data_IF_322063633684
#
_entry.id   IF_322063633684
#
_cell.length_a   1.000
_cell.length_b   1.000
_cell.length_c   1.000
_cell.angle_alpha   90.00
_cell.angle_beta   90.00
_cell.angle_gamma   90.00
#
_symmetry.space_group_name_H-M   'P 1'
#
loop_
_entity.id
_entity.type
_entity.pdbx_description
1 polymer ?
#
# COMPACT_ATOMS: atom_id res chain seq x y z
N UNK A 1 15.60 31.49 11.11
CA UNK A 1 14.47 31.13 11.38
C UNK A 1 14.10 30.92 10.14
N UNK A 2 13.54 29.83 9.60
CA UNK A 2 13.10 29.47 8.75
C UNK A 2 11.64 29.49 8.46
N UNK A 3 11.14 30.53 8.08
CA UNK A 3 9.72 30.71 7.71
C UNK A 3 8.96 29.61 7.42
N UNK A 4 8.17 28.65 7.68
CA UNK A 4 7.27 27.64 7.16
C UNK A 4 7.21 27.97 5.80
N UNK A 5 8.34 27.29 4.74
CA UNK A 5 8.70 26.65 3.67
C UNK A 5 7.13 25.79 3.27
N UNK A 6 6.63 26.36 2.25
CA UNK A 6 5.73 25.29 1.07
C UNK A 6 6.87 25.26 0.33
N UNK A 7 7.54 23.59 0.83
CA UNK A 7 8.49 23.30 0.39
C UNK A 7 7.98 22.16 -1.13
N UNK A 8 7.19 22.69 -1.36
CA UNK A 8 6.65 21.87 -2.56
C UNK A 8 6.59 22.54 -3.83
N UNK A 9 7.73 23.22 -3.77
CA UNK A 9 8.55 23.94 -5.30
C UNK A 9 8.99 22.91 -6.36
N UNK A 10 9.41 23.47 -7.47
CA UNK A 10 9.84 22.47 -8.56
C UNK A 10 11.43 22.30 -8.22
N UNK A 11 11.70 21.01 -7.83
CA UNK A 11 13.16 21.18 -7.65
C UNK A 11 13.50 19.84 -8.68
N UNK A 12 15.10 20.42 -9.02
CA UNK A 12 15.80 19.55 -9.74
C UNK A 12 16.68 18.11 -9.04
N UNK A 13 16.96 18.80 -7.58
CA UNK A 13 17.26 18.14 -6.92
C UNK A 13 16.74 17.19 -5.78
N UNK A 14 16.95 16.01 -5.67
CA UNK A 14 16.03 15.28 -4.28
C UNK A 14 16.91 15.01 -3.19
N UNK A 15 16.62 14.76 -1.85
CA UNK A 15 17.13 14.06 -1.27
C UNK A 15 16.53 12.80 -0.87
N UNK A 16 17.21 11.72 -0.38
CA UNK A 16 16.52 10.45 -0.03
C UNK A 16 17.40 9.93 1.03
N UNK A 17 16.70 9.81 2.23
CA UNK A 17 16.79 9.56 3.86
C UNK A 17 17.16 7.72 3.57
N UNK A 18 17.54 7.25 4.53
CA UNK A 18 17.89 5.99 4.91
C UNK A 18 16.65 5.31 5.33
N UNK A 19 15.88 6.20 5.75
CA UNK A 19 14.24 5.48 6.26
C UNK A 19 13.22 5.64 4.98
N UNK A 20 13.91 6.22 3.68
CA UNK A 20 12.75 5.75 2.78
C UNK A 20 12.98 4.80 1.78
N UNK A 21 12.04 4.23 1.39
CA UNK A 21 12.25 3.07 0.44
C UNK A 21 11.27 1.82 0.67
N UNK A 22 10.97 0.76 0.17
CA UNK A 22 10.32 -0.23 0.26
C UNK A 22 9.98 -0.45 -1.37
N UNK A 23 10.22 -1.90 -1.81
CA UNK A 23 9.42 -2.35 -3.00
C UNK A 23 8.56 -2.97 -2.91
N UNK A 24 7.48 -2.46 -2.56
CA UNK A 24 6.17 -2.68 -2.20
C UNK A 24 5.39 -3.45 -3.79
N UNK A 25 6.14 -3.24 -5.03
CA UNK A 25 5.60 -3.72 -6.18
C UNK A 25 5.64 -5.35 -6.06
N UNK A 26 6.77 -5.83 -5.14
CA UNK A 26 7.21 -6.90 -4.96
C UNK A 26 6.25 -8.09 -4.34
N UNK A 27 5.91 -7.47 -3.36
CA UNK A 27 5.19 -7.96 -2.36
C UNK A 27 3.57 -7.93 -2.93
N UNK A 28 3.43 -6.57 -3.32
CA UNK A 28 1.95 -7.05 -4.10
C UNK A 28 1.36 -7.59 -5.00
N UNK A 29 2.67 -8.11 -5.77
CA UNK A 29 2.02 -9.11 -6.94
C UNK A 29 2.13 -10.50 -5.96
N UNK A 30 2.94 -10.92 -5.26
CA UNK A 30 3.07 -12.04 -4.49
C UNK A 30 1.67 -12.37 -3.43
N UNK A 31 0.83 -11.10 -3.46
CA UNK A 31 -0.54 -11.44 -2.77
C UNK A 31 -1.49 -12.78 -3.68
N UNK A 32 -1.14 -12.51 -4.96
CA UNK A 32 -2.19 -13.37 -5.58
C UNK A 32 -1.30 -15.05 -4.91
N UNK A 33 -2.00 -15.88 -4.40
CA UNK A 33 -1.89 -17.38 -4.41
C UNK A 33 -0.91 -18.07 -5.22
N UNK A 34 -0.04 -19.09 -4.55
CA UNK A 34 0.13 -19.80 -6.22
C UNK A 34 0.97 -19.49 -7.35
N UNK A 35 1.34 -17.72 -7.26
CA UNK A 35 1.85 -17.10 -8.45
C UNK A 35 3.42 -17.10 -7.81
N UNK A 36 3.95 -17.11 -8.99
CA UNK A 36 5.60 -16.93 -8.91
C UNK A 36 5.88 -15.63 -10.02
N UNK A 37 7.03 -14.78 -9.44
CA UNK A 37 8.09 -13.70 -10.18
C UNK A 37 8.82 -13.92 -11.27
N UNK A 38 8.78 -13.59 -12.25
CA UNK A 38 10.12 -13.63 -13.04
C UNK A 38 10.65 -12.17 -13.17
N UNK A 39 11.41 -11.95 -12.83
CA UNK A 39 12.17 -10.51 -13.13
C UNK A 39 13.34 -10.49 -14.52
N UNK A 40 13.07 -10.41 -15.27
CA UNK A 40 13.67 -9.95 -16.59
C UNK A 40 14.42 -8.30 -16.70
N UNK A 41 15.68 -8.60 -16.47
CA UNK A 41 16.20 -7.48 -16.27
C UNK A 41 17.97 -7.55 -16.20
N UNK A 42 18.61 -6.26 -16.34
CA UNK A 42 20.22 -6.19 -15.38
C UNK A 42 20.44 -6.81 -14.07
N UNK A 43 21.59 -7.69 -13.96
CA UNK A 43 21.95 -7.90 -12.49
C UNK A 43 21.51 -7.03 -11.55
N UNK A 44 22.15 -5.99 -11.54
CA UNK A 44 22.10 -4.41 -11.03
C UNK A 44 20.34 -4.51 -10.55
N UNK A 45 19.88 -4.70 -11.21
CA UNK A 45 18.37 -4.27 -11.02
C UNK A 45 17.45 -5.37 -10.24
N UNK A 46 17.72 -6.44 -10.52
CA UNK A 46 17.58 -8.01 -9.33
C UNK A 46 17.46 -7.95 -8.53
N UNK A 47 18.95 -7.51 -7.71
CA UNK A 47 19.57 -7.17 -6.61
C UNK A 47 18.10 -6.93 -5.65
N UNK A 48 17.44 -5.36 -6.36
CA UNK A 48 16.24 -4.64 -5.33
C UNK A 48 15.33 -5.71 -5.33
N UNK A 49 14.74 -6.58 -6.30
CA UNK A 49 13.69 -7.05 -6.49
C UNK A 49 14.14 -8.73 -5.17
N UNK A 50 15.68 -9.23 -5.14
CA UNK A 50 16.15 -9.80 -4.56
C UNK A 50 16.12 -9.38 -2.37
N UNK A 51 16.26 -8.12 -2.64
CA UNK A 51 16.33 -8.15 -1.13
C UNK A 51 14.88 -7.90 -0.95
N UNK A 52 13.81 -6.94 -1.76
CA UNK A 52 12.38 -7.06 -1.33
C UNK A 52 11.78 -8.01 -0.56
N UNK A 53 12.46 -9.03 -1.61
CA UNK A 53 11.56 -10.65 -1.49
C UNK A 53 12.02 -11.58 -0.60
N UNK A 54 13.60 -11.30 -0.04
CA UNK A 54 14.12 -11.41 1.08
C UNK A 54 13.36 -10.75 2.76
N UNK A 55 13.01 -9.83 2.50
CA UNK A 55 11.94 -9.66 3.24
C UNK A 55 11.12 -9.37 4.13
N UNK A 56 10.20 -10.08 2.82
CA UNK A 56 8.74 -10.07 3.08
C UNK A 56 8.47 -11.60 2.90
N UNK A 57 9.68 -12.32 2.65
CA UNK A 57 9.58 -13.81 3.20
C UNK A 57 8.93 -14.46 2.18
N UNK A 58 9.25 -13.80 0.87
CA UNK A 58 8.81 -14.60 -0.42
C UNK A 58 9.87 -14.51 -1.77
N UNK A 59 11.12 -14.70 -1.06
CA UNK A 59 12.63 -14.78 -2.14
C UNK A 59 11.73 -16.24 -2.83
N UNK A 60 11.35 -17.65 -2.17
CA UNK A 60 11.16 -18.67 -2.77
C UNK A 60 10.07 -18.51 -4.06
N UNK A 61 9.23 -17.07 -4.27
CA UNK A 61 8.35 -17.38 -5.22
C UNK A 61 8.85 -16.46 -6.54
N UNK A 62 10.50 -15.90 -6.22
CA UNK A 62 10.76 -15.34 -7.03
C UNK A 62 12.11 -15.56 -7.99
N UNK A 63 12.05 -15.10 -9.59
CA UNK A 63 13.30 -16.04 -9.92
C UNK A 63 13.38 -14.83 -10.94
N UNK A 64 15.26 -14.96 -11.07
CA UNK A 64 15.30 -13.76 -11.91
C UNK A 64 16.16 -14.29 -13.47
N UNK A 65 15.99 -13.70 -14.77
CA UNK A 65 16.25 -14.13 -16.14
C UNK A 65 17.33 -12.70 -15.96
N UNK A 66 18.14 -12.46 -15.79
CA UNK A 66 19.73 -11.44 -16.16
C UNK A 66 19.77 -11.73 -17.75
N UNK A 67 19.73 -10.13 -18.21
CA UNK A 67 19.63 -9.84 -19.70
C UNK A 67 21.23 -9.23 -19.80
N UNK A 68 21.60 -9.36 -20.76
CA UNK A 68 23.04 -9.04 -21.16
C UNK A 68 22.89 -7.57 -22.17
N UNK A 69 23.98 -7.07 -22.63
CA UNK A 69 23.81 -5.90 -23.27
C UNK A 69 23.97 -7.06 -25.02
N UNK A 70 24.65 -8.51 -24.83
CA UNK A 70 24.96 -9.15 -26.29
C UNK A 70 23.30 -9.74 -26.29
N UNK A 71 22.63 -9.66 -24.86
CA UNK A 71 20.92 -10.80 -25.81
C UNK A 71 20.17 -9.68 -26.09
N UNK A 72 20.52 -8.02 -26.04
CA UNK A 72 19.67 -7.01 -26.46
C UNK A 72 20.61 -6.74 -28.19
N UNK A 73 22.33 -6.70 -28.27
CA UNK A 73 22.77 -6.97 -29.99
C UNK A 73 22.08 -7.59 -30.50
N UNK A 74 22.01 -9.00 -30.35
CA UNK A 74 21.33 -10.08 -30.81
C UNK A 74 20.42 -10.02 -31.49
N UNK A 75 19.51 -9.76 -30.67
CA UNK A 75 18.21 -9.26 -30.77
C UNK A 75 16.82 -10.58 -30.47
N UNK A 76 17.73 -11.64 -29.17
CA UNK A 76 17.09 -12.61 -29.26
C UNK A 76 16.43 -12.65 -27.52
N UNK A 77 16.39 -11.88 -27.72
CA UNK A 77 15.93 -11.08 -26.04
C UNK A 77 14.41 -11.89 -26.07
N UNK A 78 13.56 -11.68 -26.63
CA UNK A 78 11.83 -12.12 -26.62
C UNK A 78 11.99 -13.64 -26.79
N UNK A 79 13.17 -14.14 -27.24
CA UNK A 79 12.99 -15.97 -27.53
C UNK A 79 13.44 -16.16 -26.18
N UNK A 80 14.77 -15.45 -25.68
CA UNK A 80 15.05 -15.59 -24.37
C UNK A 80 14.29 -15.84 -22.53
N UNK A 81 13.46 -14.94 -23.10
CA UNK A 81 11.98 -14.24 -22.20
C UNK A 81 10.89 -16.57 -22.15
N UNK A 82 10.96 -16.92 -23.35
CA UNK A 82 10.54 -17.98 -23.72
C UNK A 82 11.29 -19.50 -22.70
N UNK A 83 12.53 -19.25 -23.16
CA UNK A 83 13.88 -19.94 -22.96
C UNK A 83 14.16 -20.13 -21.05
N UNK A 84 13.70 -19.43 -20.72
CA UNK A 84 13.59 -18.81 -19.32
C UNK A 84 12.39 -19.32 -18.63
N UNK A 85 11.70 -19.25 -19.14
CA UNK A 85 10.09 -19.72 -18.48
C UNK A 85 10.18 -21.34 -18.44
N UNK A 86 10.92 -21.74 -19.54
CA UNK A 86 11.06 -23.42 -20.09
C UNK A 86 12.29 -23.96 -19.11
N UNK A 87 13.22 -23.24 -18.86
CA UNK A 87 14.36 -23.61 -17.30
C UNK A 87 13.23 -23.43 -16.34
N UNK A 88 12.61 -21.96 -16.10
CA UNK A 88 12.17 -22.40 -14.58
C UNK A 88 11.15 -22.96 -14.40
N UNK A 89 9.99 -23.40 -14.59
CA UNK A 89 8.72 -24.52 -15.04
C UNK A 89 9.72 -26.04 -14.97
N UNK A 90 10.70 -26.36 -15.49
CA UNK A 90 11.44 -27.58 -15.32
C UNK A 90 12.30 -27.48 -13.93
N UNK A 91 12.16 -26.36 -13.14
CA UNK A 91 13.12 -26.12 -12.23
C UNK A 91 12.51 -26.47 -10.99
N UNK A 92 10.87 -25.84 -10.88
CA UNK A 92 9.83 -25.51 -9.83
C UNK A 92 9.45 -26.91 -9.92
N UNK A 93 9.39 -27.54 -8.80
CA UNK A 93 8.59 -28.66 -8.35
C UNK A 93 7.12 -28.48 -8.94
N UNK A 94 6.33 -27.50 -8.66
CA UNK A 94 5.28 -27.57 -8.88
C UNK A 94 4.59 -26.07 -9.97
N UNK A 95 4.09 -26.29 -11.14
CA UNK A 95 4.10 -24.81 -11.85
C UNK A 95 2.93 -24.14 -10.96
N UNK A 96 3.27 -22.84 -11.42
CA UNK A 96 2.18 -21.80 -10.71
C UNK A 96 1.08 -21.58 -11.38
N UNK A 97 0.14 -21.38 -10.69
CA UNK A 97 -1.35 -21.10 -11.42
C UNK A 97 -0.91 -19.50 -11.89
N UNK A 98 -0.01 -18.37 -11.49
CA UNK A 98 0.05 -17.39 -12.21
C UNK A 98 1.64 -17.35 -12.07
N UNK A 99 1.97 -16.69 -13.37
CA UNK A 99 3.40 -16.14 -13.87
C UNK A 99 3.32 -14.65 -13.91
N UNK A 100 3.75 -13.87 -13.10
CA UNK A 100 3.89 -12.35 -13.31
C UNK A 100 5.38 -11.75 -14.07
N UNK A 101 5.45 -11.60 -15.33
CA UNK A 101 6.99 -11.20 -15.72
C UNK A 101 7.07 -10.37 -15.55
N UNK A 102 8.05 -9.70 -14.62
CA UNK A 102 8.12 -8.43 -14.80
C UNK A 102 9.50 -7.25 -15.54
N UNK A 103 9.49 -6.61 -16.18
CA UNK A 103 10.54 -6.07 -17.09
C UNK A 103 11.14 -5.00 -16.70
N UNK A 104 12.24 -4.42 -17.13
CA UNK A 104 12.94 -3.15 -16.35
C UNK A 104 12.72 -2.18 -17.26
N UNK A 105 13.41 -0.75 -17.05
CA UNK A 105 13.08 0.59 -17.61
C UNK A 105 13.52 0.03 -18.90
N UNK A 106 14.88 -1.03 -19.04
CA UNK A 106 15.41 -1.21 -20.23
C UNK A 106 14.56 -1.44 -21.87
N UNK A 107 13.58 -2.62 -21.33
CA UNK A 107 12.56 -2.96 -21.82
C UNK A 107 11.52 -2.05 -22.57
N UNK A 108 11.09 -1.27 -22.14
CA UNK A 108 10.71 -0.13 -22.32
C UNK A 108 10.79 1.14 -22.91
N UNK A 109 12.19 0.87 -23.25
CA UNK A 109 13.19 1.73 -24.34
C UNK A 109 13.48 0.75 -25.40
N UNK A 110 13.42 -0.59 -25.86
CA UNK A 110 13.50 -0.83 -26.80
C UNK A 110 12.24 -1.75 -27.24
N UNK A 111 10.96 -0.93 -26.29
CA UNK A 111 9.45 -0.98 -26.93
C UNK A 111 9.61 -2.72 -27.54
N UNK A 112 9.85 -3.39 -26.86
CA UNK A 112 9.26 -4.77 -26.66
C UNK A 112 7.43 -5.06 -26.14
N UNK A 113 7.44 -5.92 -27.97
CA UNK A 113 5.54 -6.35 -27.60
C UNK A 113 5.81 -7.55 -26.99
N UNK A 114 5.21 -7.65 -25.56
CA UNK A 114 4.89 -8.72 -24.82
C UNK A 114 4.44 -9.47 -25.28
N UNK A 115 2.54 -9.08 -25.81
CA UNK A 115 1.79 -9.77 -26.31
C UNK A 115 1.94 -11.03 -26.82
N UNK A 116 2.36 -11.18 -28.23
CA UNK A 116 2.87 -12.39 -28.72
C UNK A 116 3.45 -13.45 -27.95
N UNK A 117 4.53 -12.88 -26.81
CA UNK A 117 5.31 -13.82 -26.00
C UNK A 117 4.53 -14.29 -24.87
N UNK A 118 3.75 -13.57 -24.14
CA UNK A 118 2.41 -14.19 -23.20
C UNK A 118 1.54 -15.26 -23.69
N UNK A 119 0.94 -14.98 -25.04
CA UNK A 119 0.20 -16.15 -26.26
C UNK A 119 0.61 -17.04 -26.11
N UNK A 120 2.24 -17.16 -26.61
CA UNK A 120 3.33 -17.88 -26.87
C UNK A 120 3.31 -19.35 -26.02
N UNK A 121 3.59 -18.30 -24.78
CA UNK A 121 3.54 -18.90 -22.92
C UNK A 121 2.45 -19.52 -22.35
N UNK A 122 1.25 -19.23 -23.02
CA UNK A 122 0.12 -19.75 -22.59
C UNK A 122 -0.36 -21.06 -23.59
N UNK A 123 0.10 -20.90 -24.76
CA UNK A 123 -0.11 -22.31 -25.54
C UNK A 123 0.87 -23.41 -24.84
N UNK A 124 1.84 -22.53 -24.37
CA UNK A 124 2.68 -23.99 -24.01
C UNK A 124 2.70 -24.30 -22.62
N UNK A 125 1.86 -23.81 -22.05
CA UNK A 125 1.41 -23.72 -20.51
C UNK A 125 -0.11 -23.44 -20.21
N UNK A 126 -0.87 -24.29 -20.39
CA UNK A 126 -2.24 -23.33 -20.60
C UNK A 126 -2.95 -23.45 -19.08
N UNK A 127 -2.05 -24.27 -18.25
CA UNK A 127 -2.63 -24.21 -16.62
C UNK A 127 -2.42 -22.89 -15.71
N UNK A 128 -1.54 -21.97 -16.33
CA UNK A 128 -0.67 -21.15 -16.21
C UNK A 128 -1.15 -19.56 -16.84
N UNK A 129 -1.66 -18.70 -16.03
CA UNK A 129 -1.95 -17.71 -16.43
C UNK A 129 -0.87 -16.55 -16.54
N UNK A 130 -0.11 -16.02 -17.84
CA UNK A 130 0.50 -15.20 -17.63
C UNK A 130 0.22 -13.40 -17.83
N UNK A 131 1.12 -12.69 -16.72
CA UNK A 131 0.89 -11.46 -16.44
C UNK A 131 2.13 -10.85 -17.21
N UNK A 132 2.50 -9.30 -17.99
CA UNK A 132 3.45 -9.05 -18.24
C UNK A 132 3.37 -7.27 -17.35
N UNK A 133 4.35 -7.20 -16.68
CA UNK A 133 4.19 -6.03 -15.80
C UNK A 133 6.02 -5.61 -15.80
N UNK A 134 5.30 -4.12 -15.02
CA UNK A 134 6.72 -3.16 -15.32
C UNK A 134 6.97 -2.95 -13.90
N UNK A 135 8.46 -2.82 -14.09
CA UNK A 135 8.93 -2.05 -12.30
C UNK A 135 9.80 -0.79 -13.20
N UNK A 136 9.57 0.25 -13.60
CA UNK A 136 10.13 0.98 -14.47
C UNK A 136 10.33 2.66 -13.44
N UNK A 137 10.58 2.77 -12.66
CA UNK A 137 10.77 4.35 -12.18
C UNK A 137 10.30 5.26 -12.64
N UNK A 138 11.06 5.29 -14.13
CA UNK A 138 10.63 6.77 -14.84
C UNK A 138 9.28 6.73 -15.00
N UNK A 139 8.55 6.15 -15.13
CA UNK A 139 6.95 5.63 -15.57
C UNK A 139 6.09 6.22 -13.92
N UNK A 140 6.78 6.05 -13.26
CA UNK A 140 5.52 6.52 -12.02
C UNK A 140 4.81 7.84 -11.76
N UNK A 141 4.98 8.58 -12.59
CA UNK A 141 4.53 9.97 -13.19
C UNK A 141 3.71 9.66 -13.84
N UNK A 142 3.47 8.84 -14.64
CA UNK A 142 2.30 8.29 -15.56
C UNK A 142 0.86 8.31 -14.97
N UNK A 143 -0.14 8.33 -16.19
CA UNK A 143 -1.68 7.73 -15.74
C UNK A 143 -1.71 6.25 -15.21
N UNK A 144 -0.73 5.58 -15.64
CA UNK A 144 -0.77 4.19 -15.37
C UNK A 144 0.74 3.75 -14.33
N UNK A 145 1.32 4.21 -13.50
CA UNK A 145 2.15 3.84 -12.79
C UNK A 145 2.32 2.58 -12.65
N UNK A 146 3.68 1.62 -12.42
CA UNK A 146 3.74 0.33 -12.09
C UNK A 146 2.85 -0.43 -11.18
N UNK A 147 2.57 0.53 -10.23
CA UNK A 147 1.81 -0.45 -9.26
C UNK A 147 0.49 -0.39 -9.39
N UNK A 148 -0.53 0.43 -9.96
CA UNK A 148 -2.13 0.13 -10.42
C UNK A 148 -1.83 -0.73 -11.84
N UNK A 149 -0.84 -0.85 -12.94
CA UNK A 149 -1.21 -1.88 -13.49
C UNK A 149 -0.97 -3.13 -12.48
N UNK A 150 0.16 -3.38 -12.11
CA UNK A 150 0.24 -4.61 -11.45
C UNK A 150 -1.09 -4.92 -10.69
N UNK A 151 -2.10 -4.12 -10.12
CA UNK A 151 -3.31 -4.76 -9.18
C UNK A 151 -4.59 -4.52 -10.59
N UNK A 152 -4.15 -3.41 -11.75
CA UNK A 152 -5.00 -4.42 -12.96
C UNK A 152 -4.69 -5.63 -13.35
N UNK A 153 -3.75 -5.90 -13.53
CA UNK A 153 -2.85 -7.68 -13.65
C UNK A 153 -3.71 -8.62 -13.05
N UNK A 154 -3.77 -8.27 -11.60
CA UNK A 154 -3.92 -9.50 -10.83
C UNK A 154 -5.47 -9.39 -10.36
N UNK A 155 -6.15 -8.17 -10.53
CA UNK A 155 -7.14 -8.44 -10.79
C UNK A 155 -7.86 -9.07 -11.91
N UNK A 156 -7.29 -8.96 -13.26
CA UNK A 156 -7.80 -9.46 -14.02
C UNK A 156 -8.01 -10.72 -14.69
N UNK A 157 -7.17 -11.52 -13.45
CA UNK A 157 -7.40 -13.02 -13.31
C UNK A 157 -8.42 -13.43 -13.04
N UNK A 158 -9.46 -12.88 -12.28
CA UNK A 158 -10.52 -13.06 -11.82
C UNK A 158 -11.65 -13.30 -12.90
N UNK A 159 -12.57 -14.27 -13.54
CA UNK A 159 -13.83 -14.57 -14.28
C UNK A 159 -14.80 -14.38 -13.75
N UNK A 160 -15.79 -14.44 -14.63
CA UNK A 160 -17.22 -14.12 -14.30
C UNK A 160 -18.01 -14.99 -13.47
N UNK A 161 -18.43 -15.11 -12.44
CA UNK A 161 -18.97 -16.65 -12.10
C UNK A 161 -20.43 -16.09 -11.90
N UNK A 162 -20.87 -17.67 -11.93
CA UNK A 162 -22.63 -17.60 -12.38
C UNK A 162 -23.22 -16.84 -11.17
N UNK A 163 -23.22 -16.89 -10.08
CA UNK A 163 -23.87 -16.72 -8.66
C UNK A 163 -23.08 -15.86 -8.16
N UNK A 164 -23.39 -15.16 -7.10
CA UNK A 164 -23.00 -14.06 -6.48
C UNK A 164 -23.50 -15.10 -4.85
N UNK A 165 -21.93 -14.31 -4.09
CA UNK A 165 -22.50 -14.51 -2.38
C UNK A 165 -22.55 -13.39 -1.59
N UNK A 166 -23.01 -13.49 -0.62
CA UNK A 166 -23.35 -12.51 0.63
C UNK A 166 -21.68 -12.41 1.07
N UNK A 167 -20.42 -11.21 0.05
CA UNK A 167 -19.56 -11.35 -0.03
C UNK A 167 -19.33 -9.56 0.24
N UNK A 168 -18.83 -9.44 0.62
CA UNK A 168 -17.79 -7.93 0.89
C UNK A 168 -16.25 -7.89 0.02
N UNK A 169 -15.77 -7.55 -0.86
CA UNK A 169 -14.44 -7.49 -1.49
C UNK A 169 -13.76 -6.00 -0.90
N UNK A 170 -13.01 -6.15 0.24
CA UNK A 170 -11.82 -5.06 0.70
C UNK A 170 -10.68 -4.77 -0.30
N UNK A 171 -10.93 -4.00 -0.89
CA UNK A 171 -9.91 -3.83 -2.21
C UNK A 171 -8.59 -2.65 -1.78
N UNK A 172 -7.79 -3.03 -1.92
CA UNK A 172 -6.34 -1.77 -1.92
C UNK A 172 -6.10 -2.37 -0.32
N UNK A 173 -6.30 -3.60 0.25
CA UNK A 173 -6.21 -3.56 1.54
C UNK A 173 -4.67 -4.89 1.16
N UNK A 174 -3.59 -4.51 1.90
CA UNK A 174 -2.10 -5.64 1.70
C UNK A 174 -1.90 -6.38 2.94
N UNK A 175 -3.31 -6.20 3.80
CA UNK A 175 -2.56 -7.20 5.14
C UNK A 175 -3.79 -7.97 5.31
N UNK A 176 -4.11 -9.17 5.66
CA UNK A 176 -4.85 -9.82 6.11
C UNK A 176 -5.87 -9.15 7.53
N UNK A 177 -7.17 -8.88 7.27
CA UNK A 177 -7.99 -7.89 8.60
C UNK A 177 -7.92 -9.03 9.68
N UNK A 178 -8.04 -8.51 10.73
CA UNK A 178 -8.21 -9.78 12.00
C UNK A 178 -9.77 -10.26 12.19
N UNK A 179 -10.03 -11.13 12.71
CA UNK A 179 -11.12 -11.64 12.81
C UNK A 179 -11.71 -10.53 14.36
N UNK A 180 -11.13 -10.36 14.92
CA UNK A 180 -11.64 -8.62 16.02
C UNK A 180 -12.19 -7.53 15.11
N UNK A 181 -11.15 -7.64 14.04
CA UNK A 181 -11.42 -5.79 13.33
C UNK A 181 -12.91 -5.84 12.92
N UNK A 182 -13.54 -4.34 13.67
CA UNK A 182 -14.52 -4.00 13.07
C UNK A 182 -15.49 -4.36 11.89
N UNK A 183 -14.89 -4.21 10.60
CA UNK A 183 -15.22 -4.24 9.36
C UNK A 183 -15.59 -5.82 8.60
N UNK A 184 -14.40 -6.26 9.56
CA UNK A 184 -15.10 -8.24 9.47
C UNK A 184 -16.35 -8.53 10.39
N UNK A 185 -16.15 -8.14 11.41
CA UNK A 185 -17.04 -8.39 12.75
C UNK A 185 -18.41 -8.25 12.29
N UNK A 186 -18.65 -6.73 11.96
CA UNK A 186 -19.58 -5.83 11.83
C UNK A 186 -20.48 -6.64 10.18
N UNK A 187 -19.58 -6.92 9.01
CA UNK A 187 -20.04 -7.66 8.32
C UNK A 187 -20.56 -9.49 8.43
N UNK A 188 -19.67 -9.89 9.22
CA UNK A 188 -19.82 -11.42 9.85
C UNK A 188 -21.37 -11.19 10.73
N UNK A 189 -21.90 -10.27 11.25
CA UNK A 189 -23.27 -10.42 12.24
C UNK A 189 -24.55 -10.00 10.94
N UNK A 190 -23.93 -9.25 9.88
CA UNK A 190 -24.80 -9.18 9.42
C UNK A 190 -25.11 -10.31 7.96
N UNK A 191 -24.58 -11.35 8.05
CA UNK A 191 -24.81 -12.61 7.64
C UNK A 191 -23.51 -12.05 5.96
N UNK A 192 -22.82 -11.24 5.98
CA UNK A 192 -21.66 -11.24 4.97
C UNK A 192 -20.29 -11.59 5.60
N UNK A 193 -19.41 -12.33 4.18
CA UNK A 193 -18.20 -12.76 4.30
C UNK A 193 -17.52 -11.47 3.89
N UNK A 194 -16.44 -11.22 4.62
CA UNK A 194 -14.85 -10.43 4.07
C UNK A 194 -14.12 -10.78 3.27
N UNK A 195 -13.72 -10.83 1.85
CA UNK A 195 -12.99 -10.81 0.95
C UNK A 195 -11.92 -10.06 1.17
N UNK A 196 -10.53 -10.03 1.55
CA UNK A 196 -9.13 -9.91 1.11
C UNK A 196 -8.56 -10.67 0.88
N UNK A 197 -7.69 -10.14 -0.35
CA UNK A 197 -6.52 -10.74 -1.37
C UNK A 197 -5.74 -11.13 -0.65
N UNK A 198 -4.98 -10.42 0.52
CA UNK A 198 -3.93 -10.84 1.24
C UNK A 198 -4.30 -11.59 1.98
N UNK A 199 -5.75 -12.09 2.45
CA UNK A 199 -5.77 -13.85 3.49
C UNK A 199 -6.07 -14.86 2.37
N UNK A 200 -6.06 -14.67 1.14
CA UNK A 200 -6.05 -15.75 0.52
C UNK A 200 -5.24 -16.83 0.63
N UNK A 201 -5.93 -18.37 0.65
CA UNK A 201 -4.74 -19.01 1.05
C UNK A 201 -4.17 -20.04 -0.44
N UNK A 202 -5.36 -20.27 -1.10
CA UNK A 202 -4.87 -20.65 -2.10
C UNK A 202 -5.35 -19.85 -3.31
N UNK A 203 -5.57 -20.57 -4.58
CA UNK A 203 -6.00 -19.91 -6.11
C UNK A 203 -7.41 -19.87 -6.13
N UNK A 204 -8.16 -20.86 -5.70
CA UNK A 204 -9.60 -20.66 -5.34
C UNK A 204 -10.06 -19.75 -4.96
N UNK A 205 -9.48 -19.82 -3.48
CA UNK A 205 -10.01 -18.72 -2.56
C UNK A 205 -9.97 -17.16 -3.11
N UNK A 206 -9.11 -16.83 -3.95
CA UNK A 206 -8.10 -15.52 -4.57
C UNK A 206 -10.16 -15.45 -6.21
N UNK A 207 -10.17 -16.58 -6.29
CA UNK A 207 -11.06 -17.13 -7.49
C UNK A 207 -12.94 -16.44 -6.80
N UNK A 208 -12.75 -16.73 -5.67
CA UNK A 208 -13.95 -16.26 -5.07
C UNK A 208 -14.65 -15.38 -4.72
N UNK A 209 -13.62 -14.22 -5.00
CA UNK A 209 -13.57 -12.55 -4.65
C UNK A 209 -14.48 -12.58 -6.44
N UNK A 210 -14.50 -12.98 -7.27
CA UNK A 210 -15.46 -13.11 -8.56
C UNK A 210 -16.52 -13.22 -7.96
N UNK A 211 -17.11 -13.83 -6.78
CA UNK A 211 -18.75 -13.94 -6.67
C UNK A 211 -19.66 -12.58 -5.31
N UNK A 212 -18.18 -11.95 -5.02
CA UNK A 212 -18.55 -10.70 -4.32
C UNK A 212 -19.77 -10.04 -4.33
N UNK A 213 -20.64 -9.99 -3.82
CA UNK A 213 -21.96 -8.70 -4.19
C UNK A 213 -21.60 -7.37 -4.42
N UNK A 214 -20.42 -6.71 -3.41
CA UNK A 214 -19.90 -5.58 -3.77
C UNK A 214 -18.29 -5.47 -3.23
N UNK A 215 -17.80 -4.22 -4.02
CA UNK A 215 -16.07 -4.09 -3.83
C UNK A 215 -16.42 -2.95 -3.39
N UNK A 216 -15.55 -2.71 -1.87
CA UNK A 216 -15.27 -1.52 -1.08
C UNK A 216 -13.54 -1.18 -0.82
N UNK A 217 -13.82 -0.06 -1.80
CA UNK A 217 -12.22 0.07 -1.86
C UNK A 217 -11.92 1.40 -1.65
N UNK A 218 -10.83 1.13 -0.52
CA UNK A 218 -9.75 2.21 0.23
C UNK A 218 -8.58 2.43 -0.19
N UNK A 219 -8.08 2.25 -1.39
CA UNK A 219 -7.24 3.17 -1.75
C UNK A 219 -7.63 3.53 -3.40
N UNK A 220 -6.36 4.56 -3.34
CA UNK A 220 -7.01 5.19 -4.90
C UNK A 220 -5.97 3.89 -6.05
N UNK A 221 -5.03 3.26 -5.35
CA UNK A 221 -4.17 2.80 -6.36
C UNK A 221 -4.99 1.56 -7.39
N UNK A 222 -5.87 0.97 -6.64
CA UNK A 222 -6.96 -0.07 -7.25
C UNK A 222 -8.04 0.24 -7.81
N UNK A 223 -8.32 1.59 -7.96
CA UNK A 223 -9.42 2.02 -8.76
C UNK A 223 -9.65 2.01 -10.04
N UNK A 224 -8.69 1.88 -10.48
CA UNK A 224 -8.49 1.39 -12.39
C UNK A 224 -8.63 0.23 -12.62
N UNK A 225 -8.37 -0.92 -11.11
CA UNK A 225 -8.42 -2.68 -11.44
C UNK A 225 -10.34 -2.59 -11.16
N UNK A 226 -10.97 -1.81 -10.41
CA UNK A 226 -12.15 -2.15 -9.99
C UNK A 226 -13.10 -1.49 -11.04
N UNK A 227 -13.02 -0.42 -11.61
CA UNK A 227 -13.68 0.03 -12.85
C UNK A 227 -13.80 -0.96 -14.10
N UNK A 228 -12.79 -1.98 -14.35
CA UNK A 228 -11.89 -3.13 -15.26
C UNK A 228 -13.00 -4.24 -14.70
N UNK A 229 -12.76 -4.78 -13.68
CA UNK A 229 -13.79 -5.48 -12.17
C UNK A 229 -15.02 -5.22 -12.61
N UNK A 230 -15.57 -4.20 -12.61
CA UNK A 230 -17.55 -3.79 -12.57
C UNK A 230 -17.61 -3.75 -14.06
N UNK A 231 -17.01 -3.68 -15.13
CA UNK A 231 -17.12 -4.17 -16.47
C UNK A 231 -17.18 -5.75 -17.16
N UNK A 232 -15.96 -6.07 -16.17
CA UNK A 232 -16.06 -8.10 -16.29
C UNK A 232 -17.01 -8.29 -15.70
N UNK A 233 -16.78 -8.07 -14.31
CA UNK A 233 -17.88 -9.21 -13.13
C UNK A 233 -18.88 -8.65 -12.89
N UNK A 234 -19.36 -7.39 -13.55
CA UNK A 234 -20.47 -6.68 -12.83
C UNK A 234 -20.52 -6.25 -11.02
N UNK A 235 -19.61 -6.46 -10.91
CA UNK A 235 -19.42 -6.21 -9.32
C UNK A 235 -19.61 -4.62 -8.93
N UNK A 236 -20.80 -3.94 -8.40
CA UNK A 236 -20.37 -2.53 -7.95
C UNK A 236 -19.10 -2.80 -6.94
N UNK A 237 -19.23 -1.19 -7.12
CA UNK A 237 -18.36 -0.67 -6.23
C UNK A 237 -18.42 0.32 -5.34
N UNK A 238 -17.76 0.86 -3.92
CA UNK A 238 -18.03 1.86 -3.20
C UNK A 238 -16.68 2.41 -2.74
N UNK A 239 -16.87 3.94 -3.05
CA UNK A 239 -15.34 4.21 -2.57
C UNK A 239 -15.02 4.77 -1.47
N UNK A 240 -14.36 4.25 -0.40
CA UNK A 240 -13.99 4.64 0.85
C UNK A 240 -12.62 4.79 1.17
N UNK A 241 -12.11 5.89 0.90
CA UNK A 241 -10.41 6.00 1.29
C UNK A 241 -10.27 5.65 2.78
N UNK A 242 -9.20 4.88 3.13
CA UNK A 242 -8.60 4.62 4.35
C UNK A 242 -8.84 6.27 5.40
N UNK A 243 -9.32 6.10 6.40
CA UNK A 243 -9.80 7.45 7.20
C UNK A 243 -9.39 6.87 8.67
N UNK A 244 -8.98 7.80 9.47
CA UNK A 244 -8.82 7.54 10.88
C UNK A 244 -9.44 8.60 11.63
N UNK A 245 -10.56 9.51 11.24
CA UNK A 245 -11.60 10.38 11.22
C UNK A 245 -12.99 9.43 11.49
N UNK A 246 -13.47 9.72 12.63
CA UNK A 246 -14.44 8.99 13.12
C UNK A 246 -15.81 8.95 12.21
N UNK A 247 -15.89 10.80 12.07
CA UNK A 247 -17.49 10.96 11.40
C UNK A 247 -17.02 10.14 9.69
N UNK A 248 -15.96 10.32 9.35
CA UNK A 248 -15.47 9.51 7.69
C UNK A 248 -16.18 7.92 7.99
N UNK A 249 -15.54 7.44 8.93
CA UNK A 249 -15.33 5.90 9.00
C UNK A 249 -17.27 5.31 9.48
N UNK A 250 -18.06 6.47 10.64
CA UNK A 250 -19.35 6.42 10.13
C UNK A 250 -20.38 6.68 8.65
N UNK A 251 -19.27 7.22 7.66
CA UNK A 251 -20.14 7.59 6.66
C UNK A 251 -20.08 6.43 5.92
N UNK A 252 -19.04 5.68 5.82
CA UNK A 252 -18.84 4.53 5.32
C UNK A 252 -19.65 3.20 5.53
N UNK A 253 -19.80 3.25 7.28
CA UNK A 253 -20.59 2.20 7.97
C UNK A 253 -22.07 2.44 6.99
N UNK A 254 -22.98 3.76 7.14
CA UNK A 254 -24.25 4.31 6.06
C UNK A 254 -24.00 3.94 5.23
N UNK A 255 -23.22 4.28 4.23
CA UNK A 255 -23.55 4.15 2.79
C UNK A 255 -23.21 2.64 2.57
N UNK A 256 -22.16 1.53 3.30
CA UNK A 256 -22.17 0.17 3.36
C UNK A 256 -23.57 -0.38 3.33
N UNK A 257 -24.57 0.00 4.34
CA UNK A 257 -25.52 -0.14 4.79
C UNK A 257 -26.61 0.09 3.77
N UNK A 258 -26.53 0.78 2.83
CA UNK A 258 -27.59 1.63 1.88
C UNK A 258 -27.35 0.49 0.84
N UNK A 259 -25.88 -0.07 0.41
CA UNK A 259 -25.78 -0.70 -0.42
C UNK A 259 -25.92 -1.87 -0.55
N UNK A 260 -25.96 -2.39 0.53
CA UNK A 260 -26.33 -4.05 1.28
C UNK A 260 -27.35 -3.73 1.42
N UNK A 261 -28.26 -3.14 1.44
CA UNK A 261 -29.89 -3.12 2.07
C UNK A 261 -29.97 -3.87 3.52
N UNK A 262 -29.02 -3.00 4.23
CA UNK A 262 -28.61 -4.11 5.62
C UNK A 262 -28.09 -3.62 6.51
N UNK A 263 -28.60 -2.78 7.75
CA UNK A 263 -28.54 -2.00 9.11
C UNK A 263 -27.22 -2.70 9.40
N UNK A 264 -25.85 -2.00 9.21
CA UNK A 264 -24.26 -1.90 9.55
C UNK A 264 -24.34 -1.23 10.82
N UNK A 265 -24.89 -0.12 10.90
CA UNK A 265 -24.56 1.09 11.97
C UNK A 265 -24.29 0.74 13.32
N UNK A 266 -25.31 -0.02 13.51
CA UNK A 266 -25.93 -0.18 15.30
C UNK A 266 -24.96 -1.18 15.80
N UNK A 267 -24.14 -2.47 14.95
CA UNK A 267 -23.10 -2.98 15.06
C UNK A 267 -21.95 -2.75 15.08
N UNK A 268 -21.60 -1.60 14.33
CA UNK A 268 -20.44 -0.45 14.13
C UNK A 268 -20.42 0.44 15.33
N UNK A 269 -21.48 0.90 15.79
CA UNK A 269 -21.54 1.71 17.05
C UNK A 269 -20.56 1.66 18.04
N UNK A 270 -20.55 0.31 18.40
CA UNK A 270 -19.97 -0.43 19.72
C UNK A 270 -18.54 -0.39 19.63
N UNK A 271 -17.84 -0.77 18.34
CA UNK A 271 -16.94 -0.16 18.25
C UNK A 271 -16.17 1.41 17.92
N UNK A 272 -17.13 2.23 17.28
CA UNK A 272 -16.91 3.96 17.47
C UNK A 272 -16.57 3.94 18.73
N UNK A 273 -17.38 3.70 19.87
CA UNK A 273 -17.49 3.88 21.36
C UNK A 273 -16.10 3.67 22.06
N UNK A 274 -15.85 2.07 21.54
CA UNK A 274 -14.81 1.98 21.87
C UNK A 274 -13.21 2.74 21.09
N UNK A 275 -12.93 3.02 20.22
CA UNK A 275 -12.31 4.23 19.64
C UNK A 275 -11.99 5.48 20.02
N UNK A 276 -13.79 5.93 20.41
CA UNK A 276 -13.33 7.43 21.50
C UNK A 276 -12.55 7.22 22.98
N UNK A 277 -13.39 6.36 23.88
CA UNK A 277 -12.44 5.64 24.46
C UNK A 277 -11.00 5.75 24.48
N UNK A 278 -10.56 4.75 23.84
CA UNK A 278 -9.13 4.86 23.44
C UNK A 278 -8.60 5.86 22.75
N UNK A 279 -8.62 6.63 22.28
CA UNK A 279 -8.53 8.00 21.67
C UNK A 279 -8.46 8.87 23.41
N UNK A 280 -9.44 8.88 23.78
CA UNK A 280 -9.66 9.67 25.04
C UNK A 280 -8.29 9.37 26.28
N UNK A 281 -7.80 7.96 26.32
CA UNK A 281 -6.82 7.23 27.27
C UNK A 281 -5.25 7.64 26.58
N UNK A 282 -5.59 7.89 25.08
CA UNK A 282 -4.03 7.89 24.66
C UNK A 282 -3.77 9.17 24.80
N UNK A 283 -4.74 10.05 24.47
CA UNK A 283 -4.77 11.66 24.58
C UNK A 283 -3.94 11.76 26.22
N UNK A 284 -4.65 10.96 26.95
CA UNK A 284 -4.30 11.50 28.59
C UNK A 284 -2.98 11.00 28.95
N UNK A 285 -2.54 10.23 28.03
CA UNK A 285 -1.11 9.47 28.01
C UNK A 285 -0.22 10.39 27.60
N UNK A 286 -0.11 10.86 26.74
CA UNK A 286 0.68 11.85 25.51
C UNK A 286 0.81 13.19 25.79
N UNK A 287 -0.95 13.65 26.03
CA UNK A 287 -1.05 15.31 26.74
C UNK A 287 -0.37 15.86 25.28
N UNK A 288 0.38 17.15 25.56
CA UNK A 288 1.05 18.59 24.87
C UNK A 288 1.92 17.81 23.98
N UNK A 289 2.50 16.48 24.28
CA UNK A 289 3.66 16.28 23.56
C UNK A 289 3.34 16.62 22.16
N UNK A 290 4.13 17.11 21.16
CA UNK A 290 4.20 17.46 19.49
C UNK A 290 4.06 16.54 18.78
N UNK A 291 3.27 16.24 17.97
CA UNK A 291 3.19 15.00 17.38
C UNK A 291 3.06 15.08 15.54
N UNK A 292 4.36 14.28 15.21
CA UNK A 292 4.76 14.13 13.66
C UNK A 292 3.83 13.23 13.06
N UNK A 293 3.50 13.62 11.34
CA UNK A 293 3.24 12.22 10.50
C UNK A 293 3.58 12.81 9.07
N UNK A 294 4.02 10.81 8.64
CA UNK A 294 4.95 10.93 7.69
C UNK A 294 4.39 9.68 6.75
N UNK A 295 3.91 10.53 5.43
CA UNK A 295 2.92 9.93 4.19
C UNK A 295 3.49 8.92 3.95
N UNK A 296 4.83 8.29 4.29
CA UNK A 296 5.42 6.72 4.05
C UNK A 296 4.28 5.99 5.47
N UNK A 297 4.33 6.05 6.13
CA UNK A 297 3.30 5.67 7.42
C UNK A 297 1.87 5.05 6.72
N UNK A 298 1.62 6.28 6.57
CA UNK A 298 -0.42 6.03 5.90
C UNK A 298 -0.32 6.44 4.55
N UNK A 299 -1.37 5.79 3.93
CA UNK A 299 -1.95 6.93 2.52
C UNK A 299 -2.47 8.26 2.54
N UNK A 300 -2.83 8.66 3.92
CA UNK A 300 -3.79 9.86 3.79
C UNK A 300 -3.12 10.56 5.24
N UNK A 301 -1.59 11.17 4.79
CA UNK A 301 -1.00 11.73 6.10
C UNK A 301 -1.43 13.17 6.91
N UNK A 302 -2.45 13.94 5.42
CA UNK A 302 -3.11 15.14 6.34
C UNK A 302 -4.69 14.71 6.85
N UNK A 303 -5.18 13.83 6.37
CA UNK A 303 -6.25 13.19 6.82
C UNK A 303 -6.17 12.47 8.38
N UNK A 304 -4.85 12.05 8.79
CA UNK A 304 -4.84 11.78 10.04
C UNK A 304 -4.23 12.59 10.74
N UNK A 305 -3.56 13.58 10.22
CA UNK A 305 -2.93 14.47 11.19
C UNK A 305 -4.25 15.83 11.62
N UNK A 306 -5.60 15.60 10.63
CA UNK A 306 -6.61 16.59 10.89
C UNK A 306 -7.39 15.57 11.92
N UNK A 307 -7.46 14.21 12.06
CA UNK A 307 -7.98 13.47 12.65
C UNK A 307 -7.49 13.53 14.32
N UNK A 308 -6.40 13.55 14.51
CA UNK A 308 -4.91 13.57 15.75
C UNK A 308 -5.44 14.98 16.42
N UNK A 309 -5.58 16.13 15.13
CA UNK A 309 -6.11 17.32 15.83
C UNK A 309 -7.16 17.23 16.47
N UNK A 310 -8.44 16.43 15.78
CA UNK A 310 -9.73 16.65 16.08
C UNK A 310 -9.99 16.14 17.17
N UNK A 311 -8.88 15.29 17.52
CA UNK A 311 -8.78 14.31 18.63
C UNK A 311 -8.50 15.07 20.18
N UNK A 312 -7.35 16.42 19.94
CA UNK A 312 -7.07 17.01 20.85
C UNK A 312 -5.17 16.71 20.40
N UNK A 313 -4.79 16.05 20.13
CA UNK A 313 -3.48 16.05 20.04
C UNK A 313 -2.68 17.19 19.19
N UNK A 314 -1.76 17.42 19.51
CA UNK A 314 -1.01 18.76 19.04
C UNK A 314 0.33 18.41 17.75
N UNK A 315 -0.55 18.48 16.70
CA UNK A 315 0.08 18.04 15.72
C UNK A 315 0.57 19.10 15.29
N UNK A 316 2.20 19.25 14.94
CA UNK A 316 3.16 19.92 14.50
C UNK A 316 3.81 20.01 13.28
N UNK A 317 3.88 19.06 12.61
CA UNK A 317 4.63 18.67 11.43
C UNK A 317 3.95 17.30 10.58
N UNK A 318 3.20 17.83 9.29
CA UNK A 318 3.40 16.61 8.03
C UNK A 318 4.33 16.63 7.13
N UNK A 319 4.84 15.41 6.95
CA UNK A 319 6.14 15.52 6.63
C UNK A 319 5.54 14.46 4.78
N UNK A 320 5.50 15.09 3.78
CA UNK A 320 4.67 14.49 2.57
C UNK A 320 5.70 15.36 1.21
N UNK A 321 5.61 14.43 0.36
CA UNK A 321 6.23 15.06 -1.12
C UNK A 321 5.29 15.12 -1.70
N UNK A 322 3.94 15.97 -1.48
CA UNK A 322 3.12 17.01 -1.73
C UNK A 322 1.71 16.99 -1.72
N UNK A 323 0.64 17.18 -1.95
CA UNK A 323 -0.51 17.21 -1.26
C UNK A 323 -1.53 16.54 -2.32
N UNK A 324 -1.87 15.30 -2.52
CA UNK A 324 -2.86 14.59 -3.45
C UNK A 324 -3.96 15.06 -3.66
N UNK A 325 -4.21 14.88 -4.84
CA UNK A 325 -5.76 15.76 -4.95
C UNK A 325 -6.96 15.23 -3.71
N UNK A 326 -7.10 14.03 -3.28
CA UNK A 326 -7.70 13.87 -2.55
C UNK A 326 -7.21 14.11 -1.38
N UNK A 327 -6.44 14.88 -0.58
CA UNK A 327 -5.92 15.10 0.80
C UNK A 327 -6.54 16.70 0.57
N UNK A 328 -6.38 17.70 -0.02
CA UNK A 328 -6.48 18.96 -0.66
C UNK A 328 -7.38 19.39 0.75
N UNK A 329 -8.22 18.81 0.68
CA UNK A 329 -9.79 19.36 1.74
C UNK A 329 -8.81 19.22 3.49
N UNK A 330 -8.53 17.98 3.01
CA UNK A 330 -8.05 17.90 4.73
C UNK A 330 -6.86 18.52 4.94
N UNK A 331 -5.74 18.99 3.90
CA UNK A 331 -4.70 19.79 4.14
C UNK A 331 -5.12 21.24 4.93
N UNK A 332 -6.09 21.85 4.03
CA UNK A 332 -6.70 23.41 3.98
C UNK A 332 -7.26 23.40 5.18
N UNK A 333 -8.10 21.91 5.75
CA UNK A 333 -9.46 22.81 6.83
C UNK A 333 -7.79 22.11 8.44
N UNK A 334 -6.67 21.27 8.19
CA UNK A 334 -5.73 21.33 9.40
C UNK A 334 -5.03 22.92 9.24
N UNK A 335 -4.82 23.07 8.00
CA UNK A 335 -4.53 24.61 8.27
C UNK A 335 -4.80 25.63 8.70
N UNK A 336 -6.45 25.69 8.68
CA UNK A 336 -7.28 26.90 9.14
C UNK A 336 -6.99 26.29 10.56
N UNK A 337 -7.05 24.81 11.18
CA UNK A 337 -6.87 24.56 13.18
C UNK A 337 -6.08 24.98 13.22
N UNK A 338 -5.02 24.75 12.70
CA UNK A 338 -3.35 24.50 13.30
C UNK A 338 -2.50 25.44 12.36
N UNK A 339 -2.83 27.22 12.11
CA UNK A 339 -2.26 27.92 11.27
C UNK A 339 -0.30 27.91 11.02
N UNK A 340 0.10 27.57 12.43
CA UNK A 340 1.81 27.26 12.88
C UNK A 340 2.35 25.87 12.12
N UNK A 341 1.04 25.25 11.99
CA UNK A 341 1.60 23.61 11.49
C UNK A 341 2.61 23.37 10.11
N UNK A 342 3.68 22.90 10.21
CA UNK A 342 4.49 22.63 9.42
C UNK A 342 4.02 21.84 7.94
N UNK A 343 4.64 21.87 7.13
CA UNK A 343 4.28 20.94 5.90
C UNK A 343 5.65 21.15 5.57
N UNK A 344 6.23 19.86 5.38
CA UNK A 344 7.55 19.45 4.47
C UNK A 344 7.72 18.33 4.19
N UNK A 345 8.62 18.47 2.83
CA UNK A 345 9.14 17.35 2.26
C UNK A 345 10.06 16.87 1.86
N UNK A 346 9.59 15.19 2.64
CA UNK A 346 10.96 14.48 3.04
C UNK A 346 12.48 14.33 2.35
N UNK A 347 11.79 14.62 1.05
CA UNK A 347 12.83 14.44 -0.39
C UNK A 347 13.17 15.51 -0.52
N UNK A 348 12.90 16.66 0.19
CA UNK A 348 13.49 17.95 -0.07
C UNK A 348 15.18 17.85 -0.42
N UNK A 349 16.22 18.59 -0.94
CA UNK A 349 17.37 18.91 -0.75
C UNK A 349 18.11 19.33 0.77
N UNK A 350 17.08 20.32 1.26
CA UNK A 350 17.84 20.69 2.61
C UNK A 350 16.84 20.23 3.90
N UNK A 351 15.98 18.93 3.63
CA UNK A 351 16.05 17.94 4.85
C UNK A 351 17.58 17.15 5.59
N UNK A 352 18.62 17.04 4.15
CA UNK A 352 19.21 16.47 5.05
C UNK A 352 20.28 17.48 5.85
N UNK A 353 19.44 18.44 6.20
CA UNK A 353 19.97 19.60 7.37
C UNK A 353 18.67 20.30 8.09
N UNK A 354 17.49 19.49 8.15
CA UNK A 354 16.20 19.85 8.69
C UNK A 354 16.79 20.31 10.44
N UNK A 355 16.47 21.50 10.45
CA UNK A 355 16.92 21.89 12.10
C UNK A 355 16.23 20.95 13.11
N UNK A 356 17.13 20.44 13.87
CA UNK A 356 16.96 19.34 15.15
C UNK A 356 16.86 20.16 16.28
N UNK A 357 16.98 21.28 16.21
CA UNK A 357 16.99 22.36 17.91
C UNK A 357 15.56 22.68 17.72
N UNK A 358 14.98 21.62 19.35
CA UNK A 358 13.92 22.83 19.75
C UNK A 358 12.19 21.75 20.15
N UNK A 359 12.69 21.17 19.14
CA UNK A 359 10.83 20.16 19.55
C UNK A 359 11.08 18.66 19.17
N UNK A 360 10.95 17.66 20.27
CA UNK A 360 10.65 16.54 20.19
C UNK A 360 9.33 16.03 19.58
N UNK A 361 9.59 14.98 18.62
CA UNK A 361 8.53 14.86 18.14
C UNK A 361 8.00 12.92 18.21
N UNK A 362 6.37 13.10 18.69
CA UNK A 362 6.24 11.73 18.52
C UNK A 362 5.72 11.28 16.95
N UNK A 363 7.10 10.51 16.24
CA UNK A 363 6.48 10.41 14.70
C UNK A 363 6.13 9.42 14.34
N UNK A 364 4.73 9.44 13.96
CA UNK A 364 4.46 8.59 12.88
C UNK A 364 4.98 8.25 11.44
N UNK A 365 6.12 6.91 11.59
CA UNK A 365 6.22 6.56 10.24
C UNK A 365 7.71 7.05 10.03
N UNK A 366 8.79 6.69 9.51
CA UNK A 366 10.02 6.42 9.69
C UNK A 366 10.83 7.59 8.81
N UNK A 367 10.09 8.33 7.80
CA UNK A 367 11.02 9.42 7.26
C UNK A 367 10.81 10.61 8.20
N UNK A 368 10.02 10.81 8.76
CA UNK A 368 9.83 11.72 10.34
C UNK A 368 10.09 11.65 11.25
N UNK A 369 10.95 10.57 11.25
CA UNK A 369 11.64 10.29 12.40
C UNK A 369 12.79 10.24 12.52
N UNK A 370 13.02 9.67 11.38
CA UNK A 370 14.69 10.03 10.86
C UNK A 370 15.19 11.73 10.86
N UNK A 371 14.23 12.54 10.15
CA UNK A 371 14.65 13.86 9.63
C UNK A 371 14.80 14.79 10.99
N UNK A 372 13.38 14.68 11.75
CA UNK A 372 13.81 15.16 13.37
C UNK A 372 14.26 14.44 14.40
N UNK A 373 15.34 13.08 13.98
CA UNK A 373 16.48 12.70 15.00
C UNK A 373 15.33 11.71 16.42
N UNK A 374 13.81 12.14 16.10
CA UNK A 374 13.31 11.27 16.98
C UNK A 374 13.17 9.98 17.64
N UNK A 375 13.24 9.96 19.19
CA UNK A 375 13.39 8.67 20.02
C UNK A 375 12.02 8.00 20.39
N UNK A 376 10.91 9.05 19.74
CA UNK A 376 9.56 8.38 19.75
C UNK A 376 9.16 8.01 18.57
N UNK A 377 8.94 6.36 18.11
CA UNK A 377 8.37 6.56 16.97
C UNK A 377 7.90 5.26 16.62
N UNK A 378 6.40 5.33 16.32
CA UNK A 378 5.21 4.42 16.01
C UNK A 378 6.10 3.97 14.43
N UNK A 379 6.12 2.85 14.43
CA UNK A 379 6.12 1.88 13.28
C UNK A 379 5.32 1.74 12.22
N UNK A 380 5.05 2.21 11.40
CA UNK A 380 3.90 2.07 10.41
C UNK A 380 4.65 2.10 8.75
N UNK A 381 3.81 1.47 8.04
CA UNK A 381 4.48 1.96 6.51
C UNK A 381 3.11 1.33 5.99
N UNK A 382 2.26 2.38 5.01
CA UNK A 382 1.81 2.15 4.13
C UNK A 382 -0.09 1.34 4.89
N UNK A 383 -0.44 2.33 5.77
CA UNK A 383 -1.09 1.99 7.13
C UNK A 383 -1.01 0.55 7.68
N UNK A 384 -0.29 -0.42 7.21
CA UNK A 384 -0.15 -1.99 7.87
C UNK A 384 -1.49 -2.65 7.88
N UNK A 385 -2.66 -2.57 7.01
CA UNK A 385 -3.86 -3.36 7.41
C UNK A 385 -4.54 -2.24 8.45
N UNK A 386 -4.32 -1.05 8.72
CA UNK A 386 -5.11 -0.01 9.94
C UNK A 386 -6.42 -0.01 8.78
N UNK A 387 -7.72 -0.13 9.30
CA UNK A 387 -8.98 0.39 9.01
C UNK A 387 -9.93 0.13 9.87
N UNK A 388 -10.91 1.09 9.71
CA UNK A 388 -12.15 1.44 10.61
C UNK A 388 -11.62 1.91 11.92
N UNK A 389 -12.33 1.32 12.59
CA UNK A 389 -12.55 1.93 14.22
C UNK A 389 -11.43 0.66 14.72
N UNK A 390 -10.87 0.00 14.06
CA UNK A 390 -10.19 -1.38 14.56
C UNK A 390 -8.40 -0.56 14.59
N UNK A 391 -8.57 -0.03 13.20
CA UNK A 391 -7.28 0.79 13.03
C UNK A 391 -6.71 1.96 13.54
N UNK A 392 -8.22 3.19 14.31
CA UNK A 392 -7.80 3.61 14.75
C UNK A 392 -7.39 3.16 16.46
N UNK A 393 -8.00 2.46 17.01
CA UNK A 393 -7.93 1.97 18.61
C UNK A 393 -5.95 1.35 18.01
N UNK A 394 -5.82 0.30 17.03
CA UNK A 394 -4.49 -0.09 16.93
C UNK A 394 -3.26 1.04 16.77
N UNK A 395 -3.72 2.37 16.03
CA UNK A 395 -2.96 3.26 15.94
C UNK A 395 -2.81 4.30 17.15
N UNK A 396 -3.80 3.96 18.43
CA UNK A 396 -3.41 4.81 19.85
C UNK A 396 -2.76 4.00 20.53
N UNK A 397 -2.76 2.30 20.17
CA UNK A 397 -1.65 1.79 21.07
C UNK A 397 -0.51 2.18 20.64
N UNK A 398 -0.10 2.18 19.17
CA UNK A 398 1.45 2.21 19.06
C UNK A 398 1.97 3.63 19.16
N UNK A 399 1.09 4.69 19.44
CA UNK A 399 1.23 5.98 19.84
C UNK A 399 1.83 5.58 21.07
N UNK A 400 0.99 5.06 21.67
CA UNK A 400 0.81 5.12 23.58
C UNK A 400 2.31 4.22 23.80
N UNK A 401 2.62 2.84 23.02
CA UNK A 401 3.93 2.24 23.17
C UNK A 401 5.15 3.13 22.91
N UNK A 402 4.52 3.64 21.75
CA UNK A 402 6.17 4.67 21.46
C UNK A 402 6.37 5.63 21.89
N UNK A 403 5.39 6.39 22.91
CA UNK A 403 5.20 7.59 23.48
C UNK A 403 6.32 7.09 24.89
N UNK A 404 5.64 5.70 25.24
CA UNK A 404 6.45 5.33 26.93
C UNK A 404 8.30 4.63 26.38
N UNK A 405 8.29 4.13 25.53
CA UNK A 405 9.91 3.60 24.73
C UNK A 405 10.13 4.89 24.18
N UNK A 406 11.90 4.22 24.42
CA UNK A 406 13.14 5.13 23.67
C UNK A 406 13.24 4.15 22.11
N UNK A 407 13.01 4.60 21.08
CA UNK A 407 13.50 4.14 19.59
C UNK A 407 14.41 4.20 19.40
N UNK A 408 15.63 2.90 18.99
CA UNK A 408 16.32 3.55 18.21
C UNK A 408 16.09 3.17 16.36
N UNK A 409 15.93 4.05 16.25
CA UNK A 409 15.56 4.70 14.85
C UNK A 409 16.51 3.73 13.93
N UNK A 410 17.64 3.83 13.41
CA UNK A 410 18.41 3.29 12.92
C UNK A 410 18.19 1.79 12.89
N UNK A 411 18.03 0.91 14.52
CA UNK A 411 17.73 -0.57 14.57
C UNK A 411 16.75 -0.56 13.51
N UNK A 412 15.62 0.17 14.04
CA UNK A 412 14.12 0.33 13.37
C UNK A 412 14.19 0.16 11.68
N UNK A 413 14.80 1.15 11.24
CA UNK A 413 15.47 1.17 10.01
C UNK A 413 15.21 0.09 9.22
N UNK A 414 16.54 -0.44 10.03
CA UNK A 414 17.44 -1.87 9.32
C UNK A 414 16.34 -3.02 9.74
N UNK A 415 15.53 -3.03 10.40
CA UNK A 415 14.58 -4.30 10.67
C UNK A 415 13.63 -4.33 10.29
N UNK A 416 13.27 -2.92 9.42
CA UNK A 416 12.02 -2.91 8.51
C UNK A 416 12.64 -2.88 7.08
N UNK A 417 13.75 -3.02 6.96
CA UNK A 417 14.51 -3.32 5.88
C UNK A 417 14.30 -2.07 4.39
N UNK A 418 14.12 -0.79 5.12
CA UNK A 418 14.29 0.32 3.90
C UNK A 418 15.29 1.04 3.47
N UNK A 419 16.53 0.21 4.37
CA UNK A 419 17.69 0.59 3.72
C UNK A 419 17.51 -0.26 2.36
N UNK A 420 18.22 0.62 1.42
CA UNK A 420 18.33 0.65 -0.44
C UNK A 420 19.89 0.11 -0.19
#
# INVERSE_FOLDING_TARGET
MMNGCDCYGEKTLHYVSAAHGGWGIVRIAAQVPESHQLFVCPFACGRHGALGGEMNGIKDRISYLFITEADIVSGEFEELIVDGVNELFEALEKQPKVLFVFTACLDDLLGTDHEPILKRLGELYPDTHFRHCTMNPISLDTTLPPGITVQINMYSLLELAPERKKQVNLLGCNVPQKETDDIRAVLQQAGYELGVLSACRDYAEFEEMAKAELNLVISPVVLAATKKMEKKLGIPWLRHLRSYRLDEIDEMYAELSKQLNTDLTEAAAEFRKKAEEKITETLAVIGDYPVAVDYQAVLRPFNLALALTEYGFKVGLVASNGIPAFEKESAKKLKEMVPDIVFTDPMHPQSVQYPHEGEEYLCIGFDCGYITKSKKLVELVEDEGLFGYSGVMELMNRMQDAFLTKADVNKMIEGAGLII
#
